data_IF_996876534895
#
_entry.id   IF_996876534895
#
_cell.length_a   1.000
_cell.length_b   1.000
_cell.length_c   1.000
_cell.angle_alpha   90.00
_cell.angle_beta   90.00
_cell.angle_gamma   90.00
#
_symmetry.space_group_name_H-M   'P 1'
#
loop_
_entity.id
_entity.type
_entity.pdbx_description
1 polymer ?
#
# COMPACT_ATOMS: atom_id res chain seq x y z
N UNK A 1 16.07 6.74 0.72
CA UNK A 1 14.91 6.04 1.58
C UNK A 1 13.49 6.06 1.20
N UNK A 2 13.00 6.98 0.56
CA UNK A 2 11.50 6.96 0.15
C UNK A 2 11.07 5.95 -0.98
N UNK A 3 12.35 5.93 -2.23
CA UNK A 3 11.29 5.22 -3.40
C UNK A 3 11.32 3.48 -3.33
N UNK A 4 11.87 2.87 -1.86
CA UNK A 4 12.38 1.66 -1.86
C UNK A 4 11.39 1.41 -1.28
N UNK A 5 10.58 2.08 0.31
CA UNK A 5 9.27 1.48 0.60
C UNK A 5 8.35 1.43 -0.28
N UNK A 6 8.43 2.71 -0.99
CA UNK A 6 7.13 2.44 -2.38
C UNK A 6 7.24 1.27 -3.23
N UNK A 7 8.31 0.44 -3.21
CA UNK A 7 8.44 -1.15 -4.11
C UNK A 7 7.67 -1.87 -3.60
N UNK A 8 7.40 -1.94 -2.06
CA UNK A 8 6.61 -3.14 -1.66
C UNK A 8 5.22 -2.89 -1.54
N UNK A 9 5.19 -1.52 -1.49
CA UNK A 9 3.55 -1.23 -1.39
C UNK A 9 3.16 -1.14 -2.36
N UNK A 10 3.80 -0.59 -3.72
CA UNK A 10 3.49 -0.70 -4.91
C UNK A 10 2.85 -2.12 -5.13
N UNK A 11 3.63 -3.46 -5.43
CA UNK A 11 3.77 -5.00 -5.63
C UNK A 11 2.45 -5.62 -4.86
N UNK A 12 1.94 -4.86 -3.64
CA UNK A 12 0.88 -5.11 -2.93
C UNK A 12 -0.62 -4.47 -3.58
N UNK A 13 -0.41 -3.46 -3.82
CA UNK A 13 -1.40 -2.40 -4.55
C UNK A 13 -1.34 -3.03 -6.32
N UNK A 14 -0.67 -3.63 -6.68
CA UNK A 14 -0.71 -4.04 -8.28
C UNK A 14 -1.49 -5.48 -7.88
N UNK A 15 -0.81 -6.52 -6.98
CA UNK A 15 -1.80 -7.48 -6.89
C UNK A 15 -2.79 -7.35 -6.42
N UNK A 16 -3.20 -6.32 -5.10
CA UNK A 16 -4.72 -6.31 -5.05
C UNK A 16 -5.69 -5.58 -6.48
N UNK A 17 -5.27 -4.66 -6.97
CA UNK A 17 -5.95 -4.17 -7.84
C UNK A 17 -5.94 -5.42 -9.18
N UNK A 18 -4.85 -6.33 -9.45
CA UNK A 18 -5.70 -7.11 -10.29
C UNK A 18 -6.66 -8.29 -9.86
N UNK A 19 -6.50 -8.21 -8.37
CA UNK A 19 -8.02 -8.98 -8.24
C UNK A 19 -9.10 -8.20 -8.10
N UNK A 20 -9.01 -6.80 -8.22
CA UNK A 20 -10.13 -6.09 -8.17
C UNK A 20 -10.43 -6.00 -9.39
N UNK A 21 -9.68 -6.14 -10.50
CA UNK A 21 -10.35 -5.54 -11.58
C UNK A 21 -10.33 -7.11 -12.46
N UNK A 22 -10.07 -8.30 -12.13
CA UNK A 22 -10.60 -9.77 -12.13
C UNK A 22 -12.17 -9.97 -11.93
N UNK A 23 -12.28 -9.32 -11.20
CA UNK A 23 -13.83 -9.21 -9.95
C UNK A 23 -14.55 -7.97 -11.13
N UNK A 24 -14.12 -7.74 -11.84
CA UNK A 24 -15.32 -6.80 -12.83
C UNK A 24 -14.99 -5.35 -12.30
N UNK A 25 -14.60 -4.57 -11.62
CA UNK A 25 -14.16 -3.34 -10.95
C UNK A 25 -13.19 -2.48 -12.06
N UNK A 26 -13.99 -1.34 -11.98
CA UNK A 26 -13.02 -0.45 -12.98
C UNK A 26 -11.86 0.03 -11.97
N UNK A 27 -10.70 0.44 -11.72
CA UNK A 27 -9.74 1.00 -10.68
C UNK A 27 -8.87 1.93 -10.85
N UNK A 28 -8.54 3.08 -10.17
CA UNK A 28 -7.81 4.21 -10.51
C UNK A 28 -6.75 4.20 -9.11
N UNK A 29 -5.34 4.12 -9.50
CA UNK A 29 -4.66 4.34 -9.03
C UNK A 29 -3.69 5.78 -8.39
N UNK A 30 -3.43 5.98 -7.33
CA UNK A 30 -2.68 7.01 -7.09
C UNK A 30 -3.06 8.37 -7.85
N UNK A 31 -4.32 8.82 -8.08
CA UNK A 31 -4.71 10.04 -8.27
C UNK A 31 -5.47 10.90 -7.22
N UNK A 32 -5.88 12.11 -7.55
CA UNK A 32 -6.67 12.92 -6.67
C UNK A 32 -8.43 12.26 -7.01
N UNK A 33 -8.73 12.36 -6.07
CA UNK A 33 -10.44 11.93 -6.20
C UNK A 33 -11.10 12.75 -5.44
N UNK A 34 -12.36 13.03 -5.92
CA UNK A 34 -13.38 14.24 -6.05
C UNK A 34 -12.92 15.94 -5.89
N UNK A 35 -12.90 16.36 -5.11
CA UNK A 35 -12.36 18.18 -5.18
C UNK A 35 -11.66 18.27 -4.07
N UNK A 36 -10.67 17.28 -3.69
CA UNK A 36 -9.74 16.77 -2.74
C UNK A 36 -8.47 16.72 -3.65
N UNK A 37 -7.08 17.27 -3.15
CA UNK A 37 -6.06 17.01 -3.57
C UNK A 37 -5.67 15.57 -3.12
N UNK A 38 -6.00 14.85 -2.35
CA UNK A 38 -5.51 13.70 -1.74
C UNK A 38 -5.76 12.75 -2.79
N UNK A 39 -4.40 11.66 -2.84
CA UNK A 39 -4.21 11.19 -3.44
C UNK A 39 -4.70 9.46 -3.11
N UNK A 40 -4.95 9.17 -2.88
CA UNK A 40 -5.74 7.42 -2.43
C UNK A 40 -4.88 6.41 -3.35
N UNK A 41 -4.18 5.41 -2.70
CA UNK A 41 -3.66 4.44 -3.31
C UNK A 41 -4.37 3.77 -4.52
N UNK A 42 -5.67 3.54 -4.33
CA UNK A 42 -6.60 2.72 -4.67
C UNK A 42 -8.18 2.89 -4.76
N UNK A 43 -8.50 3.92 -5.50
CA UNK A 43 -10.08 4.15 -6.09
C UNK A 43 -10.55 3.07 -6.43
N UNK A 44 -12.06 2.21 -6.33
CA UNK A 44 -12.63 1.52 -6.58
C UNK A 44 -13.99 2.03 -7.10
N UNK A 45 -14.49 1.94 -8.25
CA UNK A 45 -15.76 2.44 -8.59
C UNK A 45 -16.57 1.20 -8.37
N UNK A 46 -17.77 1.24 -7.42
CA UNK A 46 -18.87 0.70 -6.79
C UNK A 46 -20.13 1.15 -7.31
N UNK A 47 -21.19 0.45 -7.34
CA UNK A 47 -22.53 0.67 -7.54
C UNK A 47 -22.69 1.54 -6.66
N UNK A 48 -22.64 1.37 -4.86
CA UNK A 48 -22.67 2.76 -4.05
C UNK A 48 -21.52 3.82 -3.95
N UNK A 49 -21.25 3.87 -4.82
CA UNK A 49 -19.94 4.85 -4.91
C UNK A 49 -18.72 4.30 -4.99
N UNK A 50 -17.86 5.30 -4.91
CA UNK A 50 -16.49 4.93 -4.60
C UNK A 50 -16.01 4.49 -3.24
N UNK A 51 -15.28 3.31 -3.59
CA UNK A 51 -14.80 2.77 -2.63
C UNK A 51 -13.42 3.27 -2.50
N UNK A 52 -12.88 3.70 -1.20
CA UNK A 52 -11.46 4.04 -0.70
C UNK A 52 -10.73 3.00 -0.59
N UNK A 53 -9.38 2.88 -1.02
CA UNK A 53 -8.20 1.19 -0.14
C UNK A 53 -7.40 2.61 -0.58
N UNK A 54 -6.48 2.27 0.76
CA UNK A 54 -5.35 2.96 0.56
C UNK A 54 -4.34 2.08 1.24
N UNK A 55 -3.46 1.49 0.81
CA UNK A 55 -2.23 0.22 1.48
C UNK A 55 -1.25 1.02 2.68
N UNK A 56 -1.25 0.07 3.43
CA UNK A 56 -0.35 0.30 4.72
C UNK A 56 0.33 -1.00 5.37
N UNK A 57 1.65 -0.67 5.48
CA UNK A 57 2.79 -1.80 5.76
C UNK A 57 3.13 -1.64 7.07
N UNK A 58 2.28 -0.95 8.40
CA UNK A 58 3.32 -1.30 9.49
C UNK A 58 3.77 -2.47 9.99
N UNK A 59 4.65 -1.95 11.05
CA UNK A 59 5.37 -3.25 11.81
C UNK A 59 4.18 -4.24 12.88
N UNK A 60 4.74 -5.20 12.94
CA UNK A 60 3.33 -6.63 12.99
C UNK A 60 2.83 -6.08 14.69
N UNK A 61 2.54 -5.33 15.35
CA UNK A 61 2.05 -5.54 16.12
C UNK A 61 0.79 -5.05 16.43
N UNK A 62 -0.27 -5.65 16.98
CA UNK A 62 -1.92 -5.73 16.73
C UNK A 62 -2.16 -4.07 16.99
N UNK A 63 -1.62 -3.32 17.63
CA UNK A 63 -2.02 -2.14 18.30
C UNK A 63 -1.78 -1.30 17.05
N UNK A 64 -0.44 -0.91 16.25
CA UNK A 64 0.22 -0.44 14.94
C UNK A 64 -0.91 -0.77 13.88
N UNK A 65 -1.44 -1.68 13.53
CA UNK A 65 -2.16 -2.49 12.74
C UNK A 65 -3.33 -1.33 12.92
N UNK A 66 -4.07 -1.43 13.99
CA UNK A 66 -5.27 -0.99 14.36
C UNK A 66 -5.27 0.36 13.98
N UNK A 67 -3.84 1.49 14.56
CA UNK A 67 -3.49 2.64 14.48
C UNK A 67 -3.21 3.23 12.62
N UNK A 68 -2.73 2.57 12.42
CA UNK A 68 -2.77 2.48 10.92
C UNK A 68 -3.63 2.29 10.33
N UNK A 69 -4.92 1.49 10.48
CA UNK A 69 -6.04 1.24 10.13
C UNK A 69 -6.79 2.78 10.08
N UNK A 70 -7.01 3.44 11.32
CA UNK A 70 -7.65 4.14 12.47
C UNK A 70 -7.13 5.74 11.48
N UNK A 71 -5.74 5.81 11.06
CA UNK A 71 -5.45 6.79 10.58
C UNK A 71 -6.20 7.27 9.47
N UNK A 72 -5.60 5.93 8.67
CA UNK A 72 -6.08 6.30 7.40
C UNK A 72 -7.74 6.31 6.78
N UNK A 73 -8.70 5.85 7.68
CA UNK A 73 -9.67 5.79 7.42
C UNK A 73 -9.88 7.57 8.18
N UNK A 74 -9.60 8.12 8.96
CA UNK A 74 -9.75 9.74 9.15
C UNK A 74 -9.22 10.53 8.37
N UNK A 75 -8.25 10.28 7.93
CA UNK A 75 -7.71 10.88 6.57
C UNK A 75 -8.60 10.59 5.46
N UNK A 76 -9.18 9.22 4.48
CA UNK A 76 -10.10 9.63 3.75
C UNK A 76 -11.62 9.55 4.07
N UNK A 77 -11.94 9.21 5.27
CA UNK A 77 -13.45 9.03 5.18
C UNK A 77 -14.49 10.01 4.40
N UNK A 78 -13.97 11.42 4.42
CA UNK A 78 -14.61 12.35 3.92
C UNK A 78 -14.72 12.12 1.96
N UNK A 79 -13.87 11.27 1.55
CA UNK A 79 -13.94 11.10 0.37
C UNK A 79 -14.84 9.98 -0.40
N UNK A 80 -15.61 9.31 0.36
CA UNK A 80 -16.06 8.17 0.07
C UNK A 80 -15.98 6.88 1.18
N UNK A 81 -16.29 5.63 0.97
CA UNK A 81 -16.56 4.40 1.62
C UNK A 81 -15.18 4.40 1.86
N UNK A 82 -14.32 4.60 3.02
CA UNK A 82 -13.35 4.10 3.13
C UNK A 82 -12.82 2.64 3.61
N UNK A 83 -12.10 2.05 3.15
CA UNK A 83 -10.92 0.30 3.54
C UNK A 83 -9.84 0.55 3.46
N UNK A 84 -9.14 0.45 4.29
CA UNK A 84 -7.65 0.89 4.43
C UNK A 84 -7.29 -0.77 4.40
N UNK A 85 -6.16 -1.01 3.36
CA UNK A 85 -5.83 -2.54 2.95
C UNK A 85 -4.47 -2.56 3.80
N UNK A 86 -4.53 -3.16 5.01
CA UNK A 86 -3.50 -3.34 6.39
C UNK A 86 -2.60 -4.88 6.43
N UNK A 87 -1.49 -4.97 6.02
CA UNK A 87 0.05 -6.03 6.17
C UNK A 87 0.57 -5.50 7.07
N UNK A 88 1.11 -6.61 8.03
CA UNK A 88 2.03 -6.54 8.67
C UNK A 88 3.52 -6.22 7.68
N UNK A 89 4.42 -5.98 8.06
CA UNK A 89 5.81 -6.36 7.77
C UNK A 89 6.41 -7.35 7.75
N UNK A 90 6.22 -8.25 8.68
CA UNK A 90 6.51 -9.56 8.64
C UNK A 90 5.43 -10.58 8.16
N UNK A 91 4.03 -10.37 8.17
CA UNK A 91 3.13 -10.60 7.13
C UNK A 91 1.97 -10.83 8.50
N UNK A 92 1.56 -10.18 9.08
CA UNK A 92 -0.11 -9.79 10.08
C UNK A 92 -0.51 -9.47 8.79
N UNK A 93 -1.93 -10.16 9.48
CA UNK A 93 -3.48 -9.69 8.23
C UNK A 93 -4.26 -8.75 9.41
N UNK A 94 -4.79 -7.49 8.77
CA UNK A 94 -5.67 -6.99 9.77
C UNK A 94 -7.40 -7.49 9.34
N UNK A 95 -8.00 -8.25 10.47
CA UNK A 95 -9.42 -8.85 9.79
C UNK A 95 -10.00 -8.10 9.12
N UNK A 96 -9.94 -6.38 9.33
CA UNK A 96 -10.77 -5.70 8.41
C UNK A 96 -10.58 -5.43 7.09
N UNK A 97 -9.58 -6.04 6.87
CA UNK A 97 -9.13 -6.08 5.07
C UNK A 97 -10.34 -6.95 4.10
N UNK A 98 -11.07 -8.23 5.28
CA UNK A 98 -12.29 -9.01 4.73
C UNK A 98 -13.48 -8.35 4.11
N UNK A 99 -13.37 -6.80 4.55
CA UNK A 99 -14.39 -6.35 4.22
C UNK A 99 -14.40 -5.95 2.70
N UNK A 100 -12.94 -5.62 1.85
CA UNK A 100 -12.49 -5.56 1.17
C UNK A 100 -13.15 -6.59 -0.01
N UNK A 101 -12.84 -7.82 0.37
CA UNK A 101 -13.33 -9.00 -0.38
C UNK A 101 -14.70 -8.87 -0.90
N UNK A 102 -15.46 -8.61 -0.03
CA UNK A 102 -17.04 -8.74 0.48
C UNK A 102 -17.86 -7.57 -0.22
N UNK A 103 -17.37 -6.21 -0.30
CA UNK A 103 -17.43 -5.14 -1.00
C UNK A 103 -17.29 -4.94 -2.58
N UNK A 104 -16.43 -5.88 -2.79
CA UNK A 104 -15.71 -6.15 -4.23
C UNK A 104 -16.08 -7.24 -4.83
N UNK A 105 -16.90 -8.16 -4.30
CA UNK A 105 -17.40 -9.59 -4.93
C UNK A 105 -16.16 -10.53 -4.75
N UNK A 106 -15.33 -10.61 -4.29
CA UNK A 106 -14.23 -11.55 -4.57
C UNK A 106 -14.68 -12.89 -3.66
N UNK A 107 -14.79 -14.17 -4.06
CA UNK A 107 -15.12 -15.16 -2.97
C UNK A 107 -13.28 -15.62 -2.46
N UNK A 108 -14.05 -16.01 -1.62
CA UNK A 108 -13.01 -17.13 -0.71
C UNK A 108 -11.55 -17.26 -0.94
N UNK A 109 -12.02 -18.19 -2.22
CA UNK A 109 -10.73 -18.82 -2.74
C UNK A 109 -9.51 -17.76 -3.19
N UNK A 110 -10.25 -17.18 -4.10
CA UNK A 110 -9.32 -16.18 -4.70
C UNK A 110 -8.97 -14.85 -3.66
N UNK A 111 -9.64 -14.66 -2.66
CA UNK A 111 -9.22 -13.52 -1.52
C UNK A 111 -8.17 -14.32 -0.81
N UNK A 112 -7.98 -15.24 -0.60
CA UNK A 112 -6.99 -16.45 0.21
C UNK A 112 -5.87 -16.35 -0.62
N UNK A 113 -5.90 -16.45 -1.74
CA UNK A 113 -4.63 -16.23 -2.63
C UNK A 113 -4.02 -14.64 -2.76
N UNK A 114 -4.52 -13.69 -2.62
CA UNK A 114 -4.47 -12.43 -2.39
C UNK A 114 -4.19 -12.20 -1.12
N UNK A 115 -4.42 -12.71 -0.30
CA UNK A 115 -4.03 -13.09 1.15
C UNK A 115 -2.90 -13.39 1.23
N UNK A 116 -2.42 -14.41 1.01
CA UNK A 116 -1.12 -15.19 1.07
C UNK A 116 -0.04 -14.32 -0.12
N UNK A 117 -0.20 -13.79 -1.27
CA UNK A 117 0.66 -13.14 -1.62
C UNK A 117 1.40 -12.20 -1.49
N UNK A 118 -0.05 -11.27 -1.19
CA UNK A 118 0.57 -9.77 -0.61
C UNK A 118 1.30 -9.96 0.92
N UNK A 119 0.92 -11.01 1.78
CA UNK A 119 2.13 -11.47 2.88
C UNK A 119 3.04 -11.46 2.60
N UNK A 120 3.25 -12.54 1.48
CA UNK A 120 4.74 -12.71 1.06
C UNK A 120 5.32 -11.65 0.81
N UNK A 121 4.71 -10.56 -0.54
CA UNK A 121 5.14 -9.43 -0.60
C UNK A 121 5.74 -8.57 0.35
N UNK A 122 4.65 -8.49 1.04
CA UNK A 122 5.25 -7.18 2.94
C UNK A 122 6.20 -8.10 3.47
N UNK A 123 6.50 -9.67 3.12
CA UNK A 123 7.17 -10.11 3.90
C UNK A 123 8.71 -9.71 3.11
N UNK A 124 9.19 -10.21 2.25
CA UNK A 124 10.03 -10.06 0.82
C UNK A 124 10.68 -8.53 0.72
N UNK A 125 9.66 -7.65 0.64
CA UNK A 125 10.52 -5.75 0.85
C UNK A 125 10.64 -5.71 1.93
N UNK A 126 10.22 -6.10 3.08
CA UNK A 126 10.97 -5.79 4.51
C UNK A 126 12.03 -6.37 4.85
N UNK A 127 12.29 -8.11 4.23
CA UNK A 127 13.66 -8.54 4.15
C UNK A 127 14.56 -7.46 3.18
N UNK A 128 14.07 -7.17 1.85
CA UNK A 128 14.87 -6.43 1.26
C UNK A 128 15.55 -5.36 1.84
N UNK A 129 14.72 -4.57 2.34
CA UNK A 129 14.69 -2.77 3.22
C UNK A 129 15.62 -2.96 4.43
N UNK A 130 15.56 -4.25 4.70
CA UNK A 130 16.60 -4.94 6.07
C UNK A 130 18.17 -5.56 5.73
N UNK A 131 18.35 -6.19 4.29
CA UNK A 131 19.31 -6.56 3.94
C UNK A 131 20.33 -5.61 3.48
N UNK A 132 19.65 -4.38 3.05
CA UNK A 132 20.23 -3.14 2.29
C UNK A 132 21.02 -2.40 3.23
N UNK A 133 20.07 -2.19 4.32
CA UNK A 133 20.74 -1.32 5.79
C UNK A 133 21.42 -2.32 5.88
N UNK A 134 21.92 -3.10 6.40
CA UNK A 134 22.87 -4.26 7.24
C UNK A 134 23.94 -3.94 6.36
N UNK A 135 23.98 -4.09 4.78
CA UNK A 135 25.12 -3.91 3.66
C UNK A 135 25.44 -2.98 3.73
N UNK A 136 24.96 -1.78 3.81
CA UNK A 136 25.48 -0.56 4.14
C UNK A 136 25.57 0.10 2.73
N UNK A 137 24.76 -0.49 1.54
CA UNK A 137 24.98 0.21 0.40
C UNK A 137 24.16 1.68 0.07
N UNK A 138 24.73 2.54 1.09
CA UNK A 138 24.90 4.32 0.75
C UNK A 138 25.58 4.42 -0.49
N UNK A 139 25.21 4.43 -1.75
CA UNK A 139 25.63 5.14 -2.60
C UNK A 139 25.50 6.43 -2.18
N UNK A 140 26.13 6.84 -1.67
CA UNK A 140 26.56 8.59 -1.50
C UNK A 140 27.19 9.16 -3.05
N UNK A 141 26.32 9.35 -3.76
CA UNK A 141 26.80 9.99 -4.86
C UNK A 141 26.59 11.84 -4.23
N UNK A 142 27.76 11.69 -3.33
CA UNK A 142 27.96 13.69 -3.37
C UNK A 142 28.95 13.89 -4.81
N UNK A 143 28.08 14.47 -5.08
CA UNK A 143 28.75 15.46 -6.43
C UNK A 143 29.44 16.28 -5.60
N UNK A 144 30.67 16.47 -5.44
CA UNK A 144 31.62 17.35 -5.01
C UNK A 144 31.98 17.96 -6.40
N UNK A 145 30.78 19.17 -6.98
CA UNK A 145 31.46 20.36 -7.88
C UNK A 145 32.40 20.48 -7.20
N UNK A 146 34.33 20.10 -7.72
CA UNK A 146 35.10 20.59 -7.19
C UNK A 146 35.18 22.69 -7.51
N UNK A 147 35.49 23.04 -6.60
CA UNK A 147 35.37 24.87 -7.02
C UNK A 147 36.34 24.91 -8.12
N UNK A 148 36.22 25.94 -8.60
CA UNK A 148 37.01 26.22 -9.90
C UNK A 148 38.23 26.84 -9.64
N UNK A 149 39.74 26.16 -9.58
CA UNK A 149 40.45 27.02 -9.51
C UNK A 149 40.83 28.54 -10.27
N UNK A 150 41.10 29.41 -9.46
CA UNK A 150 41.36 30.79 -9.58
C UNK A 150 42.49 31.34 -10.65
N UNK A 151 42.68 31.80 -11.65
CA UNK A 151 44.02 32.60 -12.11
C UNK A 151 45.25 31.84 -12.51
#
# INVERSE_FOLDING_TARGET
>A
NMGRMTSRHDAILDRLQEAINKAGHTTRKNRAYGNSSLRPDLVVDTDDGALIIDITVPFDEPSNLQLAHERKVTKYTHLGNTMPFVVGSLGAWLPSNDLIARAVGIGAVGWNKVRRDTRLLAIQGSLRIAREHIRGERCHKSTREDPAAPG
#
